data_IF_408007010561
#
_entry.id   IF_408007010561
#
_cell.length_a   1.000
_cell.length_b   1.000
_cell.length_c   1.000
_cell.angle_alpha   90.00
_cell.angle_beta   90.00
_cell.angle_gamma   90.00
#
_symmetry.space_group_name_H-M   'P 1'
#
loop_
_entity.id
_entity.type
_entity.pdbx_description
1 polymer ?
#
# COMPACT_ATOMS: atom_id res chain seq x y z
N UNK A 1 8.74 43.12 -25.08
CA UNK A 1 8.87 41.55 -23.95
C UNK A 1 9.36 42.50 -22.97
N UNK A 2 8.47 42.40 -22.04
CA UNK A 2 8.93 42.67 -20.47
C UNK A 2 9.74 41.76 -19.83
N UNK A 3 10.69 42.67 -19.78
CA UNK A 3 12.22 42.06 -18.80
C UNK A 3 11.36 41.48 -17.62
N UNK A 4 11.50 40.37 -17.16
CA UNK A 4 11.23 39.76 -15.35
C UNK A 4 11.85 41.00 -14.38
N UNK A 5 10.80 41.40 -13.60
CA UNK A 5 11.44 42.44 -12.20
C UNK A 5 12.18 41.64 -11.85
N UNK A 6 13.38 42.19 -10.70
CA UNK A 6 14.14 41.84 -9.58
C UNK A 6 13.75 40.74 -8.69
N UNK A 7 12.24 41.45 -8.64
CA UNK A 7 10.98 40.37 -7.56
C UNK A 7 10.65 38.98 -7.65
N UNK A 8 10.87 39.11 -9.20
CA UNK A 8 10.59 37.67 -9.74
C UNK A 8 12.12 36.42 -9.84
N UNK A 9 12.49 37.39 -9.78
CA UNK A 9 14.32 36.37 -9.85
C UNK A 9 14.72 36.55 -8.44
N UNK A 10 14.44 37.32 -6.98
CA UNK A 10 14.26 37.10 -5.88
C UNK A 10 13.01 35.50 -5.47
N UNK A 11 12.45 35.58 -5.59
CA UNK A 11 11.17 35.00 -5.44
C UNK A 11 11.65 33.51 -6.00
N UNK A 12 12.05 33.07 -7.08
CA UNK A 12 12.66 31.96 -7.82
C UNK A 12 13.93 31.60 -6.70
N UNK A 13 14.96 32.17 -6.47
CA UNK A 13 15.88 31.80 -6.11
C UNK A 13 15.82 31.54 -3.99
N UNK A 14 14.21 32.24 -3.86
CA UNK A 14 13.68 31.99 -2.22
C UNK A 14 13.10 30.44 -1.99
N UNK A 15 12.34 30.15 -3.60
CA UNK A 15 12.48 28.53 -3.67
C UNK A 15 13.00 27.72 -3.70
N UNK A 16 14.55 27.83 -4.25
CA UNK A 16 14.81 27.15 -4.54
C UNK A 16 16.10 26.55 -3.25
N UNK A 17 15.73 27.51 -2.42
CA UNK A 17 16.70 27.25 -1.08
C UNK A 17 15.66 26.55 -0.16
N UNK A 18 14.66 26.12 -0.37
CA UNK A 18 13.79 25.14 0.15
C UNK A 18 14.05 23.53 0.28
N UNK A 19 15.16 23.54 1.13
CA UNK A 19 15.80 22.24 0.47
C UNK A 19 15.33 21.16 1.57
N UNK A 20 13.93 20.60 1.24
CA UNK A 20 13.12 19.65 1.93
C UNK A 20 13.72 18.60 2.71
N UNK A 21 13.81 18.51 3.54
CA UNK A 21 14.50 17.75 5.25
C UNK A 21 14.06 16.15 4.41
N UNK A 22 15.06 15.15 4.24
CA UNK A 22 14.57 13.69 4.17
C UNK A 22 13.48 13.96 4.58
N UNK A 23 12.08 12.45 4.54
CA UNK A 23 11.18 12.53 5.48
C UNK A 23 11.61 11.02 5.56
N UNK A 24 11.15 10.30 6.26
CA UNK A 24 10.91 8.79 6.43
C UNK A 24 9.86 8.63 6.29
N UNK A 25 10.19 7.36 5.45
CA UNK A 25 8.41 6.58 4.80
C UNK A 25 8.25 5.25 5.83
N UNK A 26 7.28 5.17 6.72
CA UNK A 26 7.05 3.91 7.45
C UNK A 26 5.41 2.95 6.55
N UNK A 27 5.94 1.98 5.71
CA UNK A 27 4.49 1.49 5.10
C UNK A 27 4.33 0.21 6.13
N UNK A 28 3.06 0.70 6.61
CA UNK A 28 2.21 -0.68 7.66
C UNK A 28 1.47 -1.39 7.22
N UNK A 29 1.52 -3.03 7.08
CA UNK A 29 0.65 -3.57 5.71
C UNK A 29 -0.04 -4.48 7.18
N UNK A 30 -1.16 -4.89 7.21
CA UNK A 30 -1.60 -5.62 7.98
C UNK A 30 -2.57 -7.18 6.65
N UNK A 31 -1.93 -7.99 7.40
CA UNK A 31 -2.35 -9.46 6.76
C UNK A 31 -3.85 -9.82 6.89
N UNK A 32 -4.85 -9.60 5.78
CA UNK A 32 -6.30 -10.14 5.97
C UNK A 32 -6.78 -8.75 6.96
N UNK A 33 -6.20 -7.54 6.80
CA UNK A 33 -7.34 -6.52 7.35
C UNK A 33 -8.35 -6.13 6.14
N UNK A 34 -9.35 -5.61 6.92
CA UNK A 34 -10.52 -5.57 6.02
C UNK A 34 -10.80 -3.81 6.58
N UNK A 35 -12.32 -3.90 6.90
CA UNK A 35 -12.97 -2.38 7.50
C UNK A 35 -13.42 -2.64 8.56
N UNK A 36 -12.78 -3.41 9.65
CA UNK A 36 -12.60 -3.69 10.88
C UNK A 36 -12.08 -3.01 11.86
N UNK A 37 -11.23 -1.50 11.66
CA UNK A 37 -11.31 -0.56 12.35
C UNK A 37 -12.34 0.59 12.62
N UNK A 38 -12.58 1.24 13.71
CA UNK A 38 -13.10 2.29 14.45
C UNK A 38 -12.86 3.36 13.16
N UNK A 39 -11.75 3.11 12.72
CA UNK A 39 -11.51 4.64 11.58
C UNK A 39 -12.80 4.45 10.20
N UNK A 40 -13.51 3.22 9.75
CA UNK A 40 -13.95 2.68 9.21
C UNK A 40 -15.21 2.72 9.28
N UNK A 41 -15.84 3.45 10.55
CA UNK A 41 -17.00 3.23 11.27
C UNK A 41 -17.26 2.11 11.84
N UNK A 42 -16.42 0.45 12.21
CA UNK A 42 -16.48 -0.12 12.79
C UNK A 42 -16.41 0.20 14.59
N UNK A 43 -17.75 -0.59 15.07
CA UNK A 43 -17.64 -0.28 16.75
C UNK A 43 -17.25 -1.75 17.69
N UNK A 44 -17.33 -2.73 16.80
CA UNK A 44 -17.20 -4.68 17.59
C UNK A 44 -15.69 -4.29 18.08
N UNK A 45 -14.99 -3.77 17.38
CA UNK A 45 -13.06 -3.97 17.68
C UNK A 45 -12.70 -2.49 18.13
N UNK A 46 -11.88 -2.68 18.88
CA UNK A 46 -11.02 -1.71 19.52
C UNK A 46 -9.94 -0.99 18.75
N UNK A 47 -9.83 -0.02 18.20
CA UNK A 47 -8.39 -0.13 17.78
C UNK A 47 -7.93 1.74 17.99
N UNK A 48 -7.65 1.80 19.48
CA UNK A 48 -7.63 3.18 19.90
C UNK A 48 -5.96 3.93 19.12
N UNK A 49 -5.20 3.33 18.46
CA UNK A 49 -4.04 3.47 18.27
C UNK A 49 -4.38 3.93 16.72
N UNK A 50 -4.88 3.03 15.88
CA UNK A 50 -5.24 3.22 14.54
C UNK A 50 -6.28 4.55 14.20
N UNK A 51 -7.11 4.45 14.76
CA UNK A 51 -7.81 5.84 15.06
C UNK A 51 -7.39 6.57 15.61
N UNK A 52 -6.16 6.74 16.36
CA UNK A 52 -5.81 8.13 16.87
C UNK A 52 -4.34 8.70 15.89
N UNK A 53 -4.02 7.16 14.67
CA UNK A 53 -3.41 7.77 13.73
C UNK A 53 -4.08 8.26 12.06
N UNK A 54 -5.36 7.47 12.15
CA UNK A 54 -6.62 8.23 11.20
C UNK A 54 -7.00 9.67 11.42
N UNK A 55 -7.69 10.35 12.33
CA UNK A 55 -7.79 11.27 13.23
C UNK A 55 -6.44 12.31 12.37
N UNK A 56 -5.31 12.19 12.38
CA UNK A 56 -4.11 13.06 12.19
C UNK A 56 -3.90 12.64 10.73
N UNK A 57 -4.44 12.04 9.87
CA UNK A 57 -4.12 11.25 8.45
C UNK A 57 -5.38 11.52 7.23
N UNK A 58 -4.49 11.10 6.24
CA UNK A 58 -5.54 11.17 5.18
C UNK A 58 -6.63 9.76 5.41
N UNK A 59 -7.44 9.76 5.43
CA UNK A 59 -7.99 8.76 5.25
C UNK A 59 -8.87 7.97 3.84
N UNK A 60 -8.57 7.14 3.15
CA UNK A 60 -9.35 6.45 1.26
C UNK A 60 -10.57 5.42 2.15
N UNK A 61 -11.57 5.90 1.68
CA UNK A 61 -12.55 5.11 1.98
C UNK A 61 -12.75 4.21 0.83
N UNK A 62 -12.10 4.64 -0.12
CA UNK A 62 -12.55 3.35 -1.37
C UNK A 62 -10.94 3.21 -1.87
N UNK A 63 -10.11 2.22 -0.99
CA UNK A 63 -9.36 1.69 -1.47
C UNK A 63 -9.32 -0.16 -1.78
N UNK A 64 -8.69 -0.29 -2.87
CA UNK A 64 -8.75 -2.45 -3.14
C UNK A 64 -7.85 -2.79 -3.45
N UNK A 65 -7.19 -3.45 -2.93
CA UNK A 65 -6.06 -4.33 -3.65
C UNK A 65 -6.36 -5.00 -4.87
N UNK A 66 -5.26 -5.10 -5.84
CA UNK A 66 -5.62 -5.70 -7.10
C UNK A 66 -5.95 -6.95 -7.25
N UNK A 67 -5.49 -7.86 -6.29
CA UNK A 67 -5.90 -9.06 -5.89
C UNK A 67 -6.67 -9.48 -4.50
N UNK A 68 -7.71 -10.11 -4.15
CA UNK A 68 -7.88 -11.16 -2.89
C UNK A 68 -6.83 -12.12 -2.42
N UNK A 69 -5.17 -12.20 -3.06
CA UNK A 69 -4.78 -12.78 -2.86
C UNK A 69 -3.34 -12.44 -1.94
N UNK A 70 -3.04 -12.93 -0.63
CA UNK A 70 -1.78 -12.08 -0.09
C UNK A 70 -0.38 -12.08 -1.25
N UNK A 71 -0.11 -13.01 -1.33
CA UNK A 71 1.60 -13.47 -1.91
C UNK A 71 1.04 -12.10 -3.50
N UNK A 72 0.18 -12.17 -4.97
CA UNK A 72 0.04 -11.12 -5.92
C UNK A 72 0.12 -10.09 -5.28
N UNK A 73 -1.20 -9.58 -4.15
CA UNK A 73 -1.43 -8.37 -3.69
C UNK A 73 -0.06 -7.89 -3.37
N UNK A 74 0.61 -8.03 -2.60
CA UNK A 74 1.63 -7.71 -1.78
C UNK A 74 2.86 -7.50 -2.73
N UNK A 75 2.89 -8.52 -4.19
CA UNK A 75 3.92 -8.41 -4.99
C UNK A 75 3.64 -7.06 -5.77
N UNK A 76 2.16 -6.44 -6.41
CA UNK A 76 1.74 -5.33 -7.22
C UNK A 76 2.11 -4.29 -5.51
N UNK A 77 1.59 -4.18 -4.43
CA UNK A 77 1.89 -3.55 -3.85
C UNK A 77 3.52 -2.79 -3.60
N UNK A 78 4.36 -3.76 -3.82
CA UNK A 78 5.84 -3.61 -3.23
C UNK A 78 6.36 -2.65 -4.76
N UNK A 79 6.11 -3.35 -6.11
CA UNK A 79 6.89 -3.34 -7.22
C UNK A 79 6.24 -2.09 -7.96
N UNK A 80 4.98 -1.93 -7.50
CA UNK A 80 4.09 -0.62 -8.28
C UNK A 80 3.73 -1.36 -9.96
N UNK A 81 3.51 -2.50 -9.95
CA UNK A 81 2.99 -3.66 -10.84
C UNK A 81 1.89 -4.08 -11.06
N UNK A 82 0.68 -3.94 -12.29
CA UNK A 82 -0.31 -4.46 -12.02
C UNK A 82 0.56 -6.10 -12.11
N UNK A 83 -0.75 -7.00 -11.50
CA UNK A 83 -0.55 -8.76 -11.46
C UNK A 83 -0.51 -9.34 -12.49
N UNK A 84 -0.83 -8.91 -13.94
CA UNK A 84 -0.67 -9.40 -15.17
C UNK A 84 1.19 -9.33 -15.32
N UNK A 85 1.94 -8.67 -14.75
CA UNK A 85 3.13 -8.41 -14.97
C UNK A 85 4.00 -9.63 -14.36
N UNK A 86 3.39 -9.72 -12.81
CA UNK A 86 4.41 -10.33 -12.18
C UNK A 86 4.47 -11.70 -12.20
N UNK A 87 5.80 -12.55 -12.45
CA UNK A 87 6.07 -14.18 -12.50
C UNK A 87 5.07 -14.47 -11.78
N UNK A 88 5.25 -14.12 -10.26
CA UNK A 88 5.01 -15.20 -9.62
C UNK A 88 3.60 -15.87 -9.25
N UNK A 89 2.82 -14.74 -9.97
CA UNK A 89 1.05 -14.52 -10.58
C UNK A 89 0.87 -15.43 -11.22
N UNK A 90 1.81 -15.77 -12.26
CA UNK A 90 1.51 -16.79 -13.57
C UNK A 90 1.68 -18.60 -13.57
N UNK A 91 2.38 -18.68 -12.56
CA UNK A 91 2.56 -19.81 -12.41
C UNK A 91 1.10 -20.50 -11.84
N UNK A 92 1.32 -21.99 -12.05
CA UNK A 92 0.05 -22.68 -11.92
C UNK A 92 0.13 -22.98 -10.83
N UNK A 93 -1.10 -22.69 -9.83
CA UNK A 93 -1.40 -22.81 -8.43
C UNK A 93 -1.35 -24.13 -8.27
N UNK A 94 -0.37 -25.23 -7.59
CA UNK A 94 -0.73 -26.37 -6.72
C UNK A 94 -1.68 -26.98 -6.90
N UNK A 95 -2.55 -28.23 -7.19
CA UNK A 95 -3.33 -28.59 -6.70
C UNK A 95 -3.45 -28.69 -5.53
N UNK A 96 -4.62 -28.64 -4.96
CA UNK A 96 -5.11 -28.91 -3.65
C UNK A 96 -4.56 -30.30 -2.89
N UNK A 97 -4.41 -30.30 -1.59
CA UNK A 97 -3.83 -31.61 -0.73
C UNK A 97 -5.09 -32.56 -1.40
N UNK A 98 -6.15 -32.60 -1.86
CA UNK A 98 -6.79 -34.04 -1.57
C UNK A 98 -6.71 -34.23 -3.26
N UNK A 99 -6.51 -33.54 -4.08
CA UNK A 99 -5.88 -33.83 -5.52
C UNK A 99 -4.55 -34.66 -5.52
N UNK A 100 -3.60 -34.25 -4.48
CA UNK A 100 -2.38 -35.12 -4.90
C UNK A 100 -2.98 -36.53 -4.40
N UNK A 101 -1.77 -37.44 -5.29
CA UNK A 101 -1.81 -38.63 -4.58
C UNK A 101 -1.21 -39.05 -3.69
N UNK A 102 -1.95 -40.13 -2.90
CA UNK A 102 -2.28 -40.63 -1.58
C UNK A 102 -0.51 -40.66 -0.69
N UNK A 103 0.56 -40.92 -1.63
CA UNK A 103 1.67 -41.15 -1.02
C UNK A 103 2.29 -39.79 -0.47
N UNK A 104 1.87 -38.58 -1.57
CA UNK A 104 2.18 -37.49 -1.37
C UNK A 104 1.31 -36.25 -0.38
N UNK A 105 0.15 -37.10 -0.10
CA UNK A 105 -0.63 -36.03 0.80
C UNK A 105 -0.47 -36.72 2.36
N UNK A 106 0.29 -38.08 2.31
CA UNK A 106 0.63 -38.24 3.86
C UNK A 106 2.20 -37.51 4.28
N UNK A 107 2.71 -37.14 3.77
CA UNK A 107 3.95 -36.39 3.95
C UNK A 107 4.50 -34.76 4.18
N UNK A 108 2.95 -34.12 3.71
CA UNK A 108 2.49 -32.70 4.38
C UNK A 108 1.75 -32.73 5.44
#
# INVERSE_FOLDING_TARGET
>A
MRRPGPACCALLLVLGLCRARPRNALLLLADDGGFESGAYNNSAIATPHLDALARRSLLFRNAFTSVSSCSPSRASLLTGLPQVFLPLCRLPRPPPLWALPAPVRNLL
#
